data_IF_873220837905
#
_entry.id   IF_873220837905
#
_cell.length_a   1.000
_cell.length_b   1.000
_cell.length_c   1.000
_cell.angle_alpha   90.00
_cell.angle_beta   90.00
_cell.angle_gamma   90.00
#
_symmetry.space_group_name_H-M   'P 1'
#
loop_
_entity.id
_entity.type
_entity.pdbx_description
1 polymer ?
#
# COMPACT_ATOMS: atom_id res chain seq x y z
N UNK A 1 29.13 -40.07 -11.96
CA UNK A 1 27.81 -39.74 -11.63
C UNK A 1 27.70 -38.38 -10.79
N UNK A 2 28.50 -37.21 -11.08
CA UNK A 2 28.47 -36.13 -10.94
C UNK A 2 27.96 -35.48 -12.04
N UNK A 3 27.43 -35.69 -12.83
CA UNK A 3 26.63 -35.40 -14.36
C UNK A 3 25.78 -35.01 -13.90
N UNK A 4 24.80 -36.14 -14.01
CA UNK A 4 23.54 -36.24 -13.79
C UNK A 4 22.53 -35.69 -12.42
N UNK A 5 23.60 -35.18 -10.94
CA UNK A 5 23.24 -34.59 -10.12
C UNK A 5 23.30 -32.88 -10.18
N UNK A 6 24.00 -32.55 -11.48
CA UNK A 6 23.93 -31.59 -11.92
C UNK A 6 22.65 -30.64 -12.60
N UNK A 7 22.40 -31.80 -13.68
CA UNK A 7 20.86 -31.70 -14.51
C UNK A 7 19.69 -31.97 -13.69
N UNK A 8 19.41 -32.43 -12.38
CA UNK A 8 18.70 -32.62 -11.60
C UNK A 8 18.05 -31.25 -10.68
N UNK A 9 19.52 -30.83 -10.21
CA UNK A 9 19.30 -29.47 -9.56
C UNK A 9 18.64 -28.53 -10.62
N UNK A 10 19.35 -28.42 -11.67
CA UNK A 10 19.01 -27.63 -13.00
C UNK A 10 17.36 -27.57 -12.75
N UNK A 11 16.87 -28.83 -13.28
CA UNK A 11 15.43 -29.02 -12.91
C UNK A 11 14.71 -28.73 -11.87
N UNK A 12 15.48 -28.89 -10.70
CA UNK A 12 14.28 -28.50 -10.03
C UNK A 12 13.84 -26.80 -9.48
N UNK A 13 15.47 -26.33 -9.94
CA UNK A 13 15.53 -24.52 -10.13
C UNK A 13 14.60 -24.08 -11.25
N UNK A 14 14.25 -24.89 -12.10
CA UNK A 14 13.79 -24.51 -13.40
C UNK A 14 11.91 -24.91 -13.26
N UNK A 15 11.82 -26.14 -12.07
CA UNK A 15 10.05 -26.20 -11.98
C UNK A 15 10.34 -25.40 -10.57
N UNK A 16 10.78 -24.92 -9.60
CA UNK A 16 10.33 -23.71 -8.77
C UNK A 16 10.32 -22.54 -9.29
N UNK A 17 11.28 -22.19 -10.24
CA UNK A 17 10.82 -21.03 -10.96
C UNK A 17 9.80 -20.90 -12.15
N UNK A 18 9.32 -22.10 -12.08
CA UNK A 18 7.86 -22.17 -12.75
C UNK A 18 6.84 -21.83 -11.97
N UNK A 19 7.21 -22.62 -10.77
CA UNK A 19 5.87 -22.60 -9.79
C UNK A 19 5.92 -21.46 -9.30
N UNK A 20 6.49 -20.58 -8.96
CA UNK A 20 6.85 -19.29 -8.24
C UNK A 20 5.69 -18.57 -9.47
N UNK A 21 5.93 -18.60 -11.08
CA UNK A 21 5.45 -17.96 -11.37
C UNK A 21 3.48 -18.36 -11.59
N UNK A 22 3.88 -19.44 -11.21
CA UNK A 22 2.45 -20.18 -11.20
C UNK A 22 1.42 -19.58 -10.27
N UNK A 23 1.66 -18.97 -8.86
CA UNK A 23 1.32 -18.77 -7.65
C UNK A 23 1.52 -17.46 -8.14
N UNK A 24 2.40 -16.78 -9.03
CA UNK A 24 1.31 -15.23 -9.38
C UNK A 24 0.16 -15.27 -9.96
N UNK A 25 0.43 -15.85 -11.03
CA UNK A 25 -0.93 -15.79 -11.69
C UNK A 25 -2.06 -16.31 -11.08
N UNK A 26 -1.81 -17.26 -10.33
CA UNK A 26 -3.68 -18.03 -8.83
C UNK A 26 -3.53 -16.41 -8.46
N UNK A 27 -2.54 -15.81 -8.29
CA UNK A 27 -2.83 -14.70 -6.78
C UNK A 27 -3.75 -13.14 -7.50
N UNK A 28 -3.21 -12.89 -9.21
CA UNK A 28 -3.73 -11.91 -9.81
C UNK A 28 -5.38 -12.84 -10.11
N UNK A 29 -5.19 -14.18 -10.80
CA UNK A 29 -6.94 -14.55 -10.80
C UNK A 29 -7.76 -14.56 -9.55
N UNK A 30 -7.44 -14.56 -8.18
CA UNK A 30 -7.56 -14.10 -7.16
C UNK A 30 -7.85 -13.26 -7.08
N UNK A 31 -7.48 -11.75 -7.31
CA UNK A 31 -7.83 -11.05 -7.14
C UNK A 31 -9.26 -10.70 -8.47
N UNK A 32 -8.84 -10.70 -9.52
CA UNK A 32 -9.80 -10.36 -10.23
C UNK A 32 -11.40 -10.91 -9.86
N UNK A 33 -11.23 -12.45 -9.55
CA UNK A 33 -12.07 -13.14 -9.02
C UNK A 33 -12.92 -12.15 -7.62
N UNK A 34 -12.39 -11.73 -6.82
CA UNK A 34 -12.94 -10.34 -5.49
C UNK A 34 -13.14 -9.57 -6.29
N UNK A 35 -12.74 -8.82 -7.37
CA UNK A 35 -13.08 -7.50 -8.09
C UNK A 35 -14.50 -8.07 -8.37
N UNK A 36 -15.06 -8.80 -9.05
CA UNK A 36 -16.28 -9.75 -9.77
C UNK A 36 -16.96 -10.39 -8.73
N UNK A 37 -16.60 -10.52 -7.66
CA UNK A 37 -16.98 -10.54 -6.43
C UNK A 37 -17.82 -9.19 -5.65
N UNK A 38 -16.91 -8.38 -5.72
CA UNK A 38 -17.27 -7.17 -4.84
C UNK A 38 -18.33 -6.26 -5.69
N UNK A 39 -18.63 -6.27 -7.16
CA UNK A 39 -19.29 -5.99 -7.81
C UNK A 39 -20.78 -6.48 -7.74
N UNK A 40 -20.80 -7.76 -6.59
CA UNK A 40 -21.96 -7.65 -6.11
C UNK A 40 -22.68 -7.70 -5.22
N UNK A 41 -22.20 -7.02 -4.22
CA UNK A 41 -22.40 -7.18 -2.96
C UNK A 41 -21.92 -5.83 -2.22
N UNK A 42 -23.33 -5.24 -1.59
CA UNK A 42 -23.45 -3.73 -1.14
C UNK A 42 -23.23 -4.11 0.31
N UNK A 43 -22.14 -3.58 1.34
CA UNK A 43 -22.04 -3.43 2.60
C UNK A 43 -22.62 -4.35 3.81
N UNK A 44 -22.11 -4.65 5.24
CA UNK A 44 -20.75 -3.44 5.68
C UNK A 44 -20.52 -4.76 7.23
N UNK A 45 -19.19 -4.34 7.52
CA UNK A 45 -19.17 -4.16 8.85
C UNK A 45 -18.95 -5.79 9.52
N UNK A 46 -17.79 -6.23 9.44
CA UNK A 46 -17.14 -6.72 11.23
C UNK A 46 -16.21 -7.94 10.80
N UNK A 47 -15.23 -7.46 11.77
CA UNK A 47 -14.04 -8.82 11.73
C UNK A 47 -13.14 -7.88 11.90
N UNK A 48 -12.49 -7.33 13.66
CA UNK A 48 -11.71 -6.92 14.12
C UNK A 48 -11.25 -8.28 14.74
N UNK A 49 -10.15 -8.86 14.85
CA UNK A 49 -9.36 -9.62 15.40
C UNK A 49 -9.08 -11.13 14.55
N UNK A 50 -7.80 -11.43 14.28
CA UNK A 50 -7.61 -13.21 13.96
C UNK A 50 -7.56 -12.95 12.44
N UNK A 51 -7.06 -12.56 11.87
CA UNK A 51 -6.80 -13.17 9.81
C UNK A 51 -5.20 -12.54 9.77
N UNK A 52 -4.15 -13.00 9.98
CA UNK A 52 -2.94 -12.50 9.99
C UNK A 52 -2.53 -13.72 8.36
N UNK A 53 -3.59 -14.25 7.28
CA UNK A 53 -3.43 -15.29 6.11
C UNK A 53 -4.43 -15.30 5.61
N UNK A 54 -3.74 -14.46 4.27
CA UNK A 54 -4.61 -14.61 3.00
C UNK A 54 -5.36 -13.20 2.44
N UNK A 55 -5.18 -11.73 3.50
CA UNK A 55 -5.61 -10.74 2.92
C UNK A 55 -3.94 -9.87 2.37
N UNK A 56 -4.44 -9.49 1.13
CA UNK A 56 -3.42 -9.09 -0.21
C UNK A 56 -2.84 -7.84 0.62
N UNK A 57 -1.74 -7.20 0.40
CA UNK A 57 -1.02 -6.05 0.92
C UNK A 57 -1.97 -4.80 0.58
N UNK A 58 -2.48 -4.54 -0.54
CA UNK A 58 -3.46 -3.34 -0.65
C UNK A 58 -4.74 -3.31 0.36
N UNK A 59 -4.88 -4.43 0.55
CA UNK A 59 -6.45 -4.50 1.72
C UNK A 59 -5.81 -4.20 3.37
N UNK A 60 -4.32 -4.48 3.61
CA UNK A 60 -4.06 -4.08 4.89
C UNK A 60 -3.44 -2.51 4.23
N UNK A 61 -3.23 -2.18 3.15
CA UNK A 61 -3.01 -0.47 2.79
C UNK A 61 -4.35 0.02 3.04
N UNK A 62 -5.39 -0.64 2.49
CA UNK A 62 -6.63 0.38 2.41
C UNK A 62 -7.22 0.41 4.05
N UNK A 63 -7.23 -0.89 4.74
CA UNK A 63 -7.60 -0.50 6.17
C UNK A 63 -7.25 0.01 7.14
N UNK A 64 -5.69 0.63 7.02
CA UNK A 64 -4.54 1.04 7.76
C UNK A 64 -4.33 2.78 7.14
N UNK A 65 -4.77 3.10 5.97
CA UNK A 65 -4.05 4.06 5.40
C UNK A 65 -2.87 4.22 4.60
N UNK A 66 -1.99 3.66 5.62
CA UNK A 66 -0.51 3.23 5.07
C UNK A 66 0.15 2.17 6.08
N UNK A 67 1.15 1.96 5.72
CA UNK A 67 2.03 0.83 6.31
C UNK A 67 3.36 1.37 6.36
N UNK A 68 4.17 0.73 7.25
CA UNK A 68 5.72 1.36 7.44
C UNK A 68 6.12 0.18 6.32
N UNK A 69 7.26 0.45 5.49
CA UNK A 69 8.20 -0.79 4.57
C UNK A 69 8.80 -1.53 5.22
N UNK A 70 8.86 -1.63 7.07
CA UNK A 70 9.69 -2.44 7.59
C UNK A 70 8.95 -3.43 8.12
N UNK A 71 7.64 -3.21 8.36
CA UNK A 71 6.20 -4.22 8.68
C UNK A 71 6.27 -5.20 7.79
N UNK A 72 6.29 -4.71 6.37
CA UNK A 72 5.75 -5.42 4.86
C UNK A 72 6.57 -7.23 5.02
N UNK A 73 6.49 -7.71 5.46
CA UNK A 73 7.21 -9.52 5.16
C UNK A 73 7.31 -9.56 3.18
N UNK A 74 6.01 -9.55 2.52
CA UNK A 74 6.44 -9.21 0.94
C UNK A 74 7.06 -8.62 0.36
N UNK A 75 8.48 -8.37 0.69
CA UNK A 75 9.20 -7.23 0.14
C UNK A 75 9.11 -7.65 -1.47
N UNK A 76 8.93 -8.52 -2.44
CA UNK A 76 9.27 -8.37 -3.51
C UNK A 76 7.66 -8.46 -4.01
N UNK A 77 6.89 -8.48 -3.87
CA UNK A 77 4.84 -8.09 -3.57
C UNK A 77 5.13 -6.50 -3.68
N UNK A 78 5.62 -6.31 -2.78
CA UNK A 78 5.98 -4.53 -2.60
C UNK A 78 6.52 -3.86 -3.64
N UNK A 79 7.91 -4.49 -3.76
CA UNK A 79 8.57 -3.77 -5.10
C UNK A 79 7.95 -3.86 -5.92
N UNK A 80 6.99 -4.71 -6.49
CA UNK A 80 6.20 -5.19 -7.77
C UNK A 80 5.04 -4.24 -8.11
N UNK A 81 4.29 -3.78 -6.59
CA UNK A 81 3.07 -2.75 -6.60
C UNK A 81 3.43 -1.15 -7.11
N UNK A 82 4.68 -1.21 -6.27
CA UNK A 82 5.35 0.28 -6.53
C UNK A 82 5.55 0.22 -7.86
N UNK A 83 6.72 -0.55 -8.39
CA UNK A 83 7.24 -0.38 -9.69
C UNK A 83 5.92 -0.09 -11.00
N UNK A 84 4.76 -0.86 -10.73
CA UNK A 84 3.14 -0.98 -11.20
C UNK A 84 2.42 0.70 -10.67
N UNK A 85 2.96 1.26 -9.84
CA UNK A 85 2.38 2.49 -9.77
C UNK A 85 1.45 2.24 -8.93
N UNK A 86 0.73 1.31 -8.69
CA UNK A 86 -0.71 0.61 -7.45
C UNK A 86 -0.47 1.14 -6.10
N UNK A 87 1.45 1.23 -5.74
CA UNK A 87 1.49 1.92 -4.69
C UNK A 87 2.36 2.80 -4.12
N UNK A 88 2.07 4.13 -3.62
CA UNK A 88 3.41 4.83 -3.29
C UNK A 88 3.81 4.85 -2.44
N UNK A 89 5.37 5.06 -2.51
CA UNK A 89 6.34 4.65 -1.70
C UNK A 89 6.49 6.59 -0.78
N UNK A 90 6.54 6.98 0.25
CA UNK A 90 6.37 7.96 0.82
C UNK A 90 7.54 7.93 1.75
N UNK A 91 9.29 8.71 1.91
CA UNK A 91 10.20 8.47 2.23
C UNK A 91 10.42 10.14 3.16
N UNK A 92 9.70 10.12 4.28
CA UNK A 92 10.34 11.23 5.17
C UNK A 92 11.77 11.02 5.87
N UNK A 93 12.66 11.60 4.56
CA UNK A 93 13.98 11.50 5.47
C UNK A 93 14.18 12.71 6.51
N UNK A 94 13.14 13.26 7.23
CA UNK A 94 13.60 13.75 8.50
C UNK A 94 12.95 13.09 9.73
N UNK A 95 12.03 12.02 9.72
CA UNK A 95 11.92 11.19 10.69
C UNK A 95 12.39 9.78 10.85
N UNK A 96 13.29 9.43 9.37
CA UNK A 96 14.37 8.54 8.97
C UNK A 96 13.68 7.46 8.77
N UNK A 97 11.81 7.50 8.19
CA UNK A 97 10.75 6.49 8.21
C UNK A 97 9.91 6.71 6.36
N UNK A 98 10.11 5.09 6.21
CA UNK A 98 9.44 5.05 5.06
C UNK A 98 8.25 4.38 5.20
N UNK A 99 7.35 5.21 4.26
CA UNK A 99 5.50 4.51 4.45
C UNK A 99 5.03 3.92 2.91
N UNK A 100 4.35 2.69 2.91
CA UNK A 100 3.48 2.78 1.60
C UNK A 100 2.28 3.33 2.07
N UNK A 101 1.35 3.69 1.10
CA UNK A 101 0.12 3.68 0.80
C UNK A 101 -0.31 4.11 -0.79
N UNK A 102 -1.67 3.99 -1.07
CA UNK A 102 -2.05 4.08 -2.37
C UNK A 102 -2.61 5.70 -2.89
N UNK A 103 -2.61 5.65 -4.23
CA UNK A 103 -2.88 7.45 -4.59
C UNK A 103 -4.49 7.87 -4.06
N UNK A 104 -4.83 6.63 -3.85
CA UNK A 104 -6.66 7.34 -3.98
C UNK A 104 -6.91 7.51 -2.53
N UNK A 105 -5.92 7.16 -1.51
CA UNK A 105 -5.89 6.87 -0.23
C UNK A 105 -5.43 8.62 0.30
N UNK A 106 -4.08 9.00 -0.65
CA UNK A 106 -3.74 10.27 -0.20
C UNK A 106 -4.92 11.33 -1.01
N UNK A 107 -5.19 11.35 -2.35
CA UNK A 107 -6.39 12.26 -2.63
C UNK A 107 -7.41 11.97 -1.60
N UNK A 108 -7.55 10.77 -1.34
CA UNK A 108 -9.30 11.12 -0.30
C UNK A 108 -8.51 11.85 1.09
N UNK A 109 -8.09 11.86 1.61
CA UNK A 109 -7.00 12.54 2.60
C UNK A 109 -6.63 14.45 1.69
N UNK A 110 -6.68 14.29 0.55
CA UNK A 110 -6.09 15.97 0.16
C UNK A 110 -7.42 16.72 -0.31
N UNK A 111 -8.87 15.87 -0.32
CA UNK A 111 -9.91 15.91 -1.01
C UNK A 111 -10.26 16.85 0.67
N UNK A 112 -9.62 16.64 1.44
CA UNK A 112 -10.62 17.42 3.00
C UNK A 112 -9.75 18.68 3.31
N UNK A 113 -8.91 19.07 2.44
CA UNK A 113 -8.44 19.88 2.49
C UNK A 113 -8.58 21.10 1.37
N UNK A 114 -8.58 21.79 1.89
CA UNK A 114 -7.98 22.97 3.59
C UNK A 114 -8.87 22.29 4.58
N UNK A 115 -8.21 22.11 5.71
CA UNK A 115 -8.56 21.73 7.08
C UNK A 115 -7.77 22.80 8.23
N UNK A 116 -8.62 23.77 9.02
CA UNK A 116 -8.04 24.10 10.14
C UNK A 116 -7.33 23.50 11.30
N UNK A 117 -6.02 23.78 11.62
CA UNK A 117 -5.68 23.16 12.92
C UNK A 117 -6.76 22.92 13.95
N UNK A 118 -7.78 23.81 14.05
CA UNK A 118 -8.74 23.41 14.92
C UNK A 118 -9.77 22.58 14.78
N UNK A 119 -9.82 21.91 13.83
CA UNK A 119 -10.75 20.85 13.10
C UNK A 119 -9.87 19.79 13.11
N UNK A 120 -8.70 19.39 13.25
CA UNK A 120 -7.59 18.55 13.46
C UNK A 120 -8.79 17.37 13.70
N UNK A 121 -9.25 17.35 15.00
CA UNK A 121 -9.95 16.37 15.56
C UNK A 121 -11.17 15.56 14.51
N UNK A 122 -11.72 16.18 13.40
CA UNK A 122 -12.25 15.06 12.68
C UNK A 122 -11.86 14.36 12.07
N UNK A 123 -10.14 14.41 12.05
CA UNK A 123 -9.50 13.25 11.24
C UNK A 123 -9.08 12.30 11.83
N UNK A 124 -9.25 10.85 11.81
CA UNK A 124 -8.78 10.17 12.75
C UNK A 124 -6.99 9.80 13.04
N UNK A 125 -7.12 9.69 13.96
CA UNK A 125 -5.57 9.51 14.20
C UNK A 125 -4.34 9.26 13.27
N UNK A 126 -4.51 7.59 12.29
CA UNK A 126 -4.11 7.87 11.13
C UNK A 126 -3.93 8.60 9.72
N UNK A 127 -4.77 9.16 9.95
CA UNK A 127 -5.60 10.46 8.67
C UNK A 127 -4.75 11.18 9.18
N UNK A 128 -4.50 12.25 10.70
CA UNK A 128 -3.60 12.93 10.85
C UNK A 128 -1.96 12.75 10.98
N UNK A 129 -2.06 11.28 11.21
CA UNK A 129 -0.17 10.66 11.00
C UNK A 129 -0.02 11.03 9.72
N UNK A 130 -0.69 10.21 8.61
CA UNK A 130 -0.84 10.83 7.35
C UNK A 130 -0.64 12.02 6.60
N UNK A 131 -1.52 13.11 6.98
CA UNK A 131 -0.78 14.17 7.09
C UNK A 131 -0.19 14.92 7.23
N UNK A 132 0.48 14.52 8.50
CA UNK A 132 1.67 14.81 9.37
C UNK A 132 2.99 14.84 8.25
N UNK A 133 3.09 13.00 7.79
CA UNK A 133 3.65 12.48 7.15
C UNK A 133 4.04 13.78 4.99
N UNK A 134 2.38 13.75 5.27
CA UNK A 134 2.82 14.84 3.32
C UNK A 134 3.23 16.40 4.06
N UNK A 135 2.78 16.44 5.27
CA UNK A 135 3.28 18.07 5.68
C UNK A 135 4.71 17.77 5.52
N UNK A 136 5.50 17.20 5.78
CA UNK A 136 7.10 16.86 6.25
C UNK A 136 7.73 16.75 4.32
N UNK A 137 6.63 15.94 3.97
CA UNK A 137 7.26 16.00 1.88
C UNK A 137 6.35 16.95 1.34
N UNK A 138 6.31 18.10 1.93
CA UNK A 138 5.74 19.41 1.27
C UNK A 138 4.60 19.05 0.35
N UNK A 139 4.03 18.06 0.36
CA UNK A 139 3.06 18.04 -0.83
C UNK A 139 1.64 18.55 0.37
N UNK A 140 1.73 18.89 1.59
CA UNK A 140 0.84 19.54 2.35
C UNK A 140 1.66 20.98 3.05
N UNK A 141 1.11 22.17 2.99
CA UNK A 141 1.75 23.11 3.63
C UNK A 141 0.85 23.59 4.70
N UNK A 142 1.49 23.73 5.81
CA UNK A 142 0.40 24.62 6.91
C UNK A 142 0.51 26.08 6.73
N UNK A 143 -0.76 26.66 6.11
CA UNK A 143 -0.95 28.17 6.07
C UNK A 143 -1.97 29.02 6.38
N UNK A 144 -1.78 29.74 7.16
CA UNK A 144 -2.74 30.70 7.88
C UNK A 144 -3.28 29.69 9.05
N UNK A 145 -2.91 29.17 9.53
CA UNK A 145 -3.33 27.84 10.68
C UNK A 145 -4.21 26.76 9.72
N UNK A 146 -3.96 27.04 8.90
CA UNK A 146 -4.61 25.92 7.92
C UNK A 146 -3.89 24.75 6.95
N UNK A 147 -3.98 23.49 7.13
CA UNK A 147 -3.46 22.82 5.75
C UNK A 147 -3.86 22.51 4.57
N UNK A 148 -3.20 23.02 3.58
CA UNK A 148 -3.61 23.37 2.23
C UNK A 148 -2.68 22.29 1.26
N UNK A 149 -3.07 22.00 0.41
CA UNK A 149 -2.78 21.75 -0.92
C UNK A 149 -1.42 22.33 -1.28
N UNK A 150 -0.07 21.65 -1.72
CA UNK A 150 0.47 22.24 -2.51
C UNK A 150 0.77 21.72 -3.96
N UNK A 151 1.60 22.86 -4.43
CA UNK A 151 1.49 22.42 -6.00
C UNK A 151 2.22 20.97 -6.24
N UNK A 152 3.32 20.52 -5.12
CA UNK A 152 3.49 19.18 -5.39
C UNK A 152 2.59 18.44 -5.52
N UNK A 153 1.98 18.29 -4.65
CA UNK A 153 0.45 17.49 -4.70
C UNK A 153 -0.29 17.12 -5.66
N UNK A 154 0.07 17.93 -6.77
CA UNK A 154 -1.00 17.51 -8.01
C UNK A 154 -0.42 16.33 -8.65
N UNK A 155 0.42 15.60 -8.27
CA UNK A 155 0.51 14.31 -8.86
C UNK A 155 -0.19 13.29 -8.15
N UNK A 156 -0.51 13.90 -7.61
CA UNK A 156 -1.84 12.68 -6.86
C UNK A 156 -3.25 12.81 -7.03
N UNK A 157 -3.45 14.11 -7.56
CA UNK A 157 -5.12 14.35 -8.24
C UNK A 157 -4.87 14.02 -9.86
#
# INVERSE_FOLDING_TARGET
MSSQCGECIKLLREVLERLEAIEGELDLIKEELRELRTQGITQPQQQLRSQQLGGGLLKAISNNLFLDTRDVMAKRLLKRLIDEGKVVLLRDETANREVVTTKEIIRKLLSKLPISINEIDKLSDREYELLTILNRLGYVLLKDNKYVISEAAKEFI
#
